data_IF_809525536031
#
_entry.id   IF_809525536031
#
_cell.length_a   1.000
_cell.length_b   1.000
_cell.length_c   1.000
_cell.angle_alpha   90.00
_cell.angle_beta   90.00
_cell.angle_gamma   90.00
#
_symmetry.space_group_name_H-M   'P 1'
#
loop_
_entity.id
_entity.type
_entity.pdbx_description
1 polymer ?
#
# COMPACT_ATOMS: atom_id res chain seq x y z
N UNK A 1 -3.94 -1.33 -12.29
CA UNK A 1 -4.42 0.15 -12.25
C UNK A 1 -4.38 0.68 -10.69
N UNK A 2 -3.90 1.76 -10.83
CA UNK A 2 -2.84 2.42 -9.41
C UNK A 2 -3.27 4.18 -9.31
N UNK A 3 -3.54 4.55 -8.00
CA UNK A 3 -3.30 5.24 -7.39
C UNK A 3 -2.75 6.69 -8.20
N UNK A 4 -2.91 7.99 -8.80
CA UNK A 4 -2.47 9.09 -9.67
C UNK A 4 -1.37 9.40 -9.35
N UNK A 5 -1.16 9.96 -8.05
CA UNK A 5 -0.65 10.64 -7.02
C UNK A 5 0.47 9.36 -6.02
N UNK A 6 0.45 8.55 -6.33
CA UNK A 6 1.22 7.45 -5.06
C UNK A 6 2.33 6.87 -5.90
N UNK A 7 3.06 6.83 -5.00
CA UNK A 7 4.19 7.00 -5.34
C UNK A 7 4.60 5.75 -3.87
N UNK A 8 6.00 5.42 -4.43
CA UNK A 8 6.79 4.25 -2.97
C UNK A 8 7.23 5.72 -2.17
N UNK A 9 7.77 4.81 -0.52
CA UNK A 9 8.00 6.04 0.07
C UNK A 9 9.89 6.30 -0.06
N UNK A 10 9.54 7.87 -0.01
CA UNK A 10 10.70 8.50 -0.30
C UNK A 10 10.96 9.89 0.30
N UNK A 11 11.44 10.57 0.25
CA UNK A 11 11.72 12.31 0.31
C UNK A 11 10.58 12.86 -0.31
N UNK A 12 10.06 13.40 0.40
CA UNK A 12 8.74 14.51 0.05
C UNK A 12 7.27 14.46 -0.14
N UNK A 13 7.01 12.88 0.47
CA UNK A 13 5.70 11.86 0.10
C UNK A 13 5.00 12.17 1.53
N UNK A 14 3.87 11.73 1.51
CA UNK A 14 2.62 12.50 2.61
C UNK A 14 2.88 10.80 2.91
N UNK A 15 2.66 10.45 4.13
CA UNK A 15 3.11 9.39 4.80
C UNK A 15 2.13 9.00 5.78
N UNK A 16 1.44 10.03 6.47
CA UNK A 16 0.34 10.23 7.45
C UNK A 16 -0.51 11.32 7.66
N UNK A 17 -1.50 10.98 8.37
CA UNK A 17 -2.01 12.48 8.98
C UNK A 17 -2.32 12.51 10.64
N UNK A 18 -2.29 13.55 11.15
CA UNK A 18 -2.80 13.78 12.39
C UNK A 18 -3.78 14.25 12.72
N UNK A 19 -4.64 14.23 13.33
CA UNK A 19 -6.20 15.14 13.99
C UNK A 19 -5.93 16.01 14.62
N UNK A 20 -5.88 17.82 14.23
CA UNK A 20 -5.94 18.46 14.90
C UNK A 20 -7.10 19.49 15.15
N UNK A 21 -7.02 20.78 15.54
CA UNK A 21 -8.60 21.14 16.00
C UNK A 21 -9.19 21.74 14.81
N UNK A 22 -8.02 22.59 13.41
CA UNK A 22 -8.78 22.84 12.22
C UNK A 22 -8.57 21.75 11.34
N UNK A 23 -8.38 20.64 11.42
CA UNK A 23 -7.69 19.79 10.07
C UNK A 23 -7.30 18.58 10.72
N UNK A 24 -6.56 18.04 9.51
CA UNK A 24 -5.69 17.21 9.53
C UNK A 24 -4.32 17.37 8.75
N UNK A 25 -3.51 17.17 9.88
CA UNK A 25 -2.02 17.48 9.45
C UNK A 25 -1.17 16.54 8.58
N UNK A 26 -0.70 17.03 7.30
CA UNK A 26 -0.35 15.83 6.81
C UNK A 26 1.33 15.32 7.66
N UNK A 27 1.86 14.50 7.04
CA UNK A 27 3.45 14.14 7.45
C UNK A 27 3.69 13.72 6.48
N UNK A 28 4.98 14.77 6.06
CA UNK A 28 5.70 14.36 4.49
C UNK A 28 6.95 14.15 5.24
N UNK A 29 7.83 12.90 4.60
CA UNK A 29 8.95 12.51 4.72
C UNK A 29 10.24 13.66 4.43
N UNK A 30 11.23 13.96 4.98
CA UNK A 30 12.26 14.43 4.65
C UNK A 30 13.36 13.33 3.86
N UNK A 31 14.26 14.13 3.76
CA UNK A 31 15.74 13.12 3.07
C UNK A 31 15.82 11.97 3.40
N UNK A 32 15.51 11.84 5.25
CA UNK A 32 16.13 10.48 5.77
C UNK A 32 15.23 9.65 6.32
N UNK A 33 14.05 9.93 5.55
CA UNK A 33 12.48 9.45 5.78
C UNK A 33 12.23 9.63 7.10
N UNK A 34 12.09 10.76 8.05
CA UNK A 34 11.55 11.16 9.12
C UNK A 34 10.18 12.15 8.91
N UNK A 35 9.29 11.57 9.54
CA UNK A 35 7.99 12.20 9.33
C UNK A 35 8.09 13.77 9.89
N UNK A 36 7.97 14.91 9.02
CA UNK A 36 7.77 16.46 9.00
C UNK A 36 6.70 16.93 8.66
N UNK A 37 5.96 17.90 9.66
CA UNK A 37 4.75 18.87 9.86
C UNK A 37 4.63 18.84 8.05
N UNK A 38 3.54 18.89 6.97
CA UNK A 38 3.31 19.48 6.46
C UNK A 38 1.70 20.05 6.54
N UNK A 39 1.11 20.56 5.21
CA UNK A 39 -0.04 21.35 5.07
C UNK A 39 -1.07 20.30 5.91
N UNK A 40 -2.47 21.39 6.52
CA UNK A 40 -3.17 20.78 7.07
C UNK A 40 -4.38 21.00 6.67
N UNK A 41 -5.25 19.90 6.22
CA UNK A 41 -6.33 19.62 5.33
C UNK A 41 -7.24 19.36 6.07
N UNK A 42 -8.49 20.04 5.96
CA UNK A 42 -9.97 20.51 6.75
C UNK A 42 -11.05 19.52 5.50
N UNK A 43 -11.13 17.94 6.15
CA UNK A 43 -11.73 17.12 5.30
C UNK A 43 -13.23 17.64 4.76
N UNK A 44 -13.53 19.12 6.04
CA UNK A 44 -15.14 19.05 5.97
C UNK A 44 -15.54 20.07 4.96
N UNK A 45 -14.92 21.04 4.99
CA UNK A 45 -14.49 22.39 4.21
C UNK A 45 -13.89 22.15 2.69
N UNK A 46 -12.31 21.22 2.70
CA UNK A 46 -11.95 20.94 1.49
C UNK A 46 -10.56 21.89 1.32
N UNK A 47 -10.60 22.63 2.51
CA UNK A 47 -9.34 23.82 2.45
C UNK A 47 -7.76 23.40 2.88
N UNK A 48 -7.58 23.70 2.56
CA UNK A 48 -5.96 23.18 2.63
C UNK A 48 -5.15 24.70 3.54
N UNK A 49 -4.53 24.57 4.50
CA UNK A 49 -3.91 25.42 4.67
C UNK A 49 -2.21 25.50 4.81
N UNK A 50 -1.51 26.15 3.54
CA UNK A 50 0.06 25.42 3.27
C UNK A 50 0.93 25.89 4.25
N UNK A 51 1.26 25.14 4.97
CA UNK A 51 2.31 24.95 6.29
C UNK A 51 3.34 23.89 5.83
N UNK A 52 4.43 24.15 6.78
CA UNK A 52 5.39 23.22 6.88
C UNK A 52 5.66 22.42 5.04
N UNK A 53 6.12 21.17 5.05
CA UNK A 53 7.02 20.57 3.68
C UNK A 53 5.75 20.03 2.68
N UNK A 54 5.65 20.99 1.90
CA UNK A 54 4.48 20.72 0.94
C UNK A 54 4.93 19.17 0.41
N UNK A 55 3.65 18.39 -0.11
CA UNK A 55 4.16 16.67 -0.59
C UNK A 55 4.36 16.97 -1.97
N UNK A 56 5.06 16.10 -2.77
CA UNK A 56 5.42 15.70 -4.10
C UNK A 56 4.66 14.56 -4.21
N UNK A 57 4.13 13.76 -3.40
CA UNK A 57 3.33 12.03 -3.72
C UNK A 57 2.58 11.61 -2.79
N UNK A 58 2.11 10.99 -2.80
CA UNK A 58 1.03 9.82 -1.05
C UNK A 58 1.59 8.90 -1.28
N UNK A 59 1.97 8.07 -0.31
CA UNK A 59 2.93 6.93 -0.23
C UNK A 59 1.26 5.74 0.21
N UNK A 60 1.85 4.19 0.31
CA UNK A 60 0.95 3.79 0.31
C UNK A 60 0.07 3.65 2.05
N UNK A 61 1.19 3.81 2.56
CA UNK A 61 0.33 4.56 4.79
C UNK A 61 -0.04 5.87 4.25
N UNK A 62 0.13 6.61 3.65
CA UNK A 62 -0.37 8.03 3.45
C UNK A 62 -1.67 8.03 2.97
N UNK A 63 -1.96 6.91 2.40
CA UNK A 63 -3.22 6.93 1.23
C UNK A 63 -4.67 5.98 2.23
N UNK A 64 -3.86 5.27 3.33
CA UNK A 64 -4.54 4.73 4.55
C UNK A 64 -4.92 5.52 5.49
N UNK A 65 -4.05 6.87 6.05
CA UNK A 65 -4.09 7.40 6.35
C UNK A 65 -5.23 8.79 6.22
N UNK A 66 -5.04 9.54 4.62
CA UNK A 66 -6.12 9.94 4.38
C UNK A 66 -7.60 9.20 4.14
N UNK A 67 -7.61 8.23 3.60
CA UNK A 67 -9.67 7.58 3.61
C UNK A 67 -9.42 7.65 5.22
N UNK A 68 -8.92 6.90 5.94
CA UNK A 68 -9.05 6.81 7.15
C UNK A 68 -9.71 8.52 7.82
N UNK A 69 -9.11 9.82 7.71
CA UNK A 69 -9.33 10.99 7.88
C UNK A 69 -10.43 11.20 7.06
N UNK A 70 -10.61 11.15 6.03
CA UNK A 70 -11.57 11.49 5.32
C UNK A 70 -12.90 10.89 5.58
N UNK A 71 -13.16 9.60 6.06
CA UNK A 71 -13.91 8.74 6.07
C UNK A 71 -14.02 9.72 7.94
N UNK A 72 -13.53 9.44 8.48
CA UNK A 72 -13.62 10.16 9.97
C UNK A 72 -14.71 11.57 10.04
N UNK A 73 -14.58 12.58 8.94
CA UNK A 73 -15.06 13.74 9.02
C UNK A 73 -15.84 13.91 7.68
N UNK A 74 -16.89 12.46 7.55
CA UNK A 74 -17.32 12.20 6.64
C UNK A 74 -17.44 13.05 5.11
N UNK A 75 -16.04 12.96 4.54
CA UNK A 75 -15.90 13.64 3.07
C UNK A 75 -15.63 11.91 2.27
N UNK A 76 -15.66 11.15 2.71
CA UNK A 76 -16.15 9.82 2.33
C UNK A 76 -17.29 9.59 2.91
N UNK A 77 -18.05 9.03 2.23
CA UNK A 77 -19.30 8.18 2.71
C UNK A 77 -20.07 7.00 1.44
N UNK A 78 -20.35 6.20 1.57
CA UNK A 78 -21.53 5.17 0.88
C UNK A 78 -20.40 5.13 -0.24
N UNK A 79 -19.17 4.92 -0.34
CA UNK A 79 -18.06 5.03 -1.13
C UNK A 79 -17.92 5.46 -2.53
N UNK A 80 -18.45 6.86 -1.72
CA UNK A 80 -17.95 8.15 -2.84
C UNK A 80 -17.40 9.28 -1.67
N UNK A 81 -16.77 10.68 -2.70
CA UNK A 81 -16.06 11.50 -1.70
C UNK A 81 -17.00 12.56 -2.28
N UNK A 82 -17.72 13.24 -1.42
CA UNK A 82 -18.16 14.61 -1.57
C UNK A 82 -17.16 15.50 -1.35
N UNK A 83 -17.40 16.29 -2.66
CA UNK A 83 -16.62 17.08 -3.68
C UNK A 83 -15.38 16.98 -4.30
N UNK A 84 -15.30 15.76 -4.40
CA UNK A 84 -14.36 15.35 -5.10
C UNK A 84 -13.39 16.27 -6.19
N UNK A 85 -12.11 15.88 -6.42
CA UNK A 85 -11.34 15.01 -5.79
C UNK A 85 -10.72 15.89 -4.01
N UNK A 86 -10.39 15.19 -3.11
CA UNK A 86 -9.49 15.80 -2.36
C UNK A 86 -8.25 16.21 -2.60
N UNK A 87 -8.62 17.36 -2.37
CA UNK A 87 -6.65 18.28 -2.89
C UNK A 87 -6.18 18.70 -1.64
N UNK A 88 -5.10 17.97 -1.47
CA UNK A 88 -3.82 17.99 -0.78
C UNK A 88 -3.10 19.24 -0.93
N UNK A 89 -2.65 19.27 -2.32
CA UNK A 89 -2.14 21.06 -2.95
C UNK A 89 -2.02 21.19 -4.44
N UNK A 90 -1.69 22.07 -4.74
CA UNK A 90 -1.98 22.46 -6.25
C UNK A 90 -1.61 20.93 -7.56
N UNK A 91 -0.87 20.24 -7.06
CA UNK A 91 -0.02 18.93 -7.82
C UNK A 91 -0.73 17.81 -7.40
N UNK A 92 -1.12 17.56 -6.06
CA UNK A 92 -1.58 16.62 -5.41
C UNK A 92 -2.87 16.42 -5.08
N UNK A 93 -3.79 15.36 -5.49
CA UNK A 93 -5.14 15.20 -5.37
C UNK A 93 -5.43 13.94 -4.42
N UNK A 94 -6.82 13.70 -3.93
CA UNK A 94 -6.94 12.33 -4.49
C UNK A 94 -8.10 12.10 -4.31
N UNK A 95 -8.71 11.20 -5.79
CA UNK A 95 -10.16 11.48 -6.29
C UNK A 95 -10.77 10.13 -6.13
N UNK A 96 -11.79 9.93 -6.67
CA UNK A 96 -12.80 8.87 -6.28
C UNK A 96 -12.44 7.69 -6.98
N UNK A 97 -11.61 7.25 -8.39
CA UNK A 97 -10.63 6.55 -8.70
C UNK A 97 -9.79 6.23 -8.27
N UNK A 98 -9.18 6.82 -7.17
CA UNK A 98 -7.90 6.60 -6.19
C UNK A 98 -8.38 5.91 -5.21
N UNK A 99 -9.76 6.36 -4.46
CA UNK A 99 -10.68 5.74 -3.66
C UNK A 99 -10.92 4.48 -4.02
N UNK A 100 -11.57 4.21 -5.07
CA UNK A 100 -11.66 3.04 -5.86
C UNK A 100 -10.88 1.69 -5.90
N UNK A 101 -9.45 2.00 -6.54
CA UNK A 101 -8.59 1.21 -6.42
C UNK A 101 -7.83 0.94 -5.00
N UNK A 102 -7.96 1.87 -3.70
CA UNK A 102 -7.60 1.38 -3.18
C UNK A 102 -8.01 0.80 -2.49
N UNK A 103 -9.77 1.13 -2.39
CA UNK A 103 -10.79 -0.17 -2.02
C UNK A 103 -10.85 -1.52 -2.41
N UNK A 104 -9.99 -1.38 -3.45
CA UNK A 104 -10.16 -3.13 -4.45
C UNK A 104 -9.21 -3.54 -2.99
N UNK A 105 -7.64 -3.00 -2.84
CA UNK A 105 -6.16 -3.37 -2.19
C UNK A 105 -6.61 -3.95 -0.85
N UNK A 106 -7.32 -3.07 0.21
CA UNK A 106 -8.10 -3.18 1.20
C UNK A 106 -8.92 -4.17 1.82
N UNK A 107 -9.76 -4.14 0.07
CA UNK A 107 -10.91 -5.02 -0.01
C UNK A 107 -10.49 -6.96 -0.29
N UNK A 108 -8.93 -6.72 -0.46
CA UNK A 108 -8.51 -8.11 -0.81
C UNK A 108 -7.63 -8.64 0.28
N UNK A 109 -7.48 -7.99 0.99
CA UNK A 109 -6.41 -8.26 2.18
C UNK A 109 -7.51 -8.37 3.14
N UNK A 110 -8.49 -7.85 3.39
CA UNK A 110 -9.82 -7.92 4.36
C UNK A 110 -10.62 -9.59 4.18
N UNK A 111 -10.76 -10.07 2.55
CA UNK A 111 -11.19 -11.08 2.09
C UNK A 111 -10.36 -12.31 2.61
N UNK A 112 -8.89 -11.75 2.40
CA UNK A 112 -7.65 -12.47 2.28
C UNK A 112 -7.29 -13.01 3.47
N UNK A 113 -7.61 -12.21 4.90
CA UNK A 113 -7.43 -12.85 5.97
C UNK A 113 -8.60 -13.61 6.60
N UNK A 114 -10.32 -12.82 6.29
CA UNK A 114 -10.95 -13.89 6.38
C UNK A 114 -11.26 -15.09 5.87
N UNK A 115 -10.70 -15.32 4.60
CA UNK A 115 -10.76 -16.62 3.80
C UNK A 115 -9.72 -17.12 4.60
N UNK A 116 -8.51 -17.39 4.95
CA UNK A 116 -7.73 -17.99 6.24
C UNK A 116 -8.38 -18.72 6.96
N UNK A 117 -9.18 -17.43 7.81
CA UNK A 117 -9.49 -17.62 9.12
C UNK A 117 -10.77 -19.13 9.16
N UNK A 118 -11.28 -18.71 8.18
CA UNK A 118 -12.18 -19.98 7.60
C UNK A 118 -12.05 -21.11 7.65
N UNK A 119 -10.81 -20.86 6.48
CA UNK A 119 -10.38 -22.07 5.79
C UNK A 119 -9.78 -23.19 6.95
N UNK A 120 -9.46 -22.37 8.32
CA UNK A 120 -8.37 -22.97 9.13
C UNK A 120 -8.85 -23.02 10.02
N UNK A 121 -11.37 -22.81 9.91
CA UNK A 121 -11.80 -23.49 11.48
C UNK A 121 -11.43 -22.31 12.57
N UNK A 122 -11.13 -21.22 12.23
CA UNK A 122 -10.20 -19.95 13.49
C UNK A 122 -11.15 -18.97 13.58
N UNK A 123 -11.84 -18.72 15.00
CA UNK A 123 -12.83 -17.57 15.06
C UNK A 123 -11.88 -16.51 14.90
N UNK A 124 -12.09 -15.36 14.38
CA UNK A 124 -11.31 -13.96 14.23
C UNK A 124 -10.92 -13.62 15.86
N UNK A 125 -11.73 -13.72 16.62
CA UNK A 125 -11.67 -13.56 17.65
C UNK A 125 -10.39 -14.25 18.66
N UNK A 126 -9.96 -15.09 18.50
CA UNK A 126 -8.66 -15.62 19.05
C UNK A 126 -7.15 -15.57 18.02
N UNK A 127 -7.21 -14.27 17.47
CA UNK A 127 -6.36 -13.69 16.45
C UNK A 127 -5.98 -12.72 17.75
N UNK A 128 -4.96 -12.91 18.36
CA UNK A 128 -4.10 -11.82 19.29
C UNK A 128 -3.09 -11.12 19.16
N UNK A 129 -2.70 -11.51 18.39
CA UNK A 129 -1.66 -11.25 17.52
C UNK A 129 -1.34 -10.79 16.11
N UNK A 130 -0.80 -9.44 15.82
CA UNK A 130 -0.63 -9.33 14.07
C UNK A 130 0.83 -9.09 13.89
N UNK A 131 1.19 -9.36 13.29
CA UNK A 131 2.66 -8.96 12.57
C UNK A 131 2.36 -8.62 11.46
N UNK A 132 3.42 -7.28 11.62
CA UNK A 132 3.25 -6.05 10.21
C UNK A 132 4.86 -6.09 9.69
N UNK A 133 4.79 -6.69 7.97
CA UNK A 133 6.06 -6.63 7.74
C UNK A 133 6.20 -5.38 6.75
N UNK A 134 7.65 -5.71 6.19
CA UNK A 134 7.27 -4.41 5.10
C UNK A 134 7.71 -3.31 5.16
N UNK A 135 8.35 -2.38 4.57
CA UNK A 135 7.89 -0.72 4.42
C UNK A 135 6.90 -0.29 5.00
N UNK A 136 5.65 -0.43 4.54
CA UNK A 136 4.13 -0.34 5.29
C UNK A 136 4.25 -0.97 6.53
N UNK A 137 4.28 -2.32 6.63
CA UNK A 137 4.11 -2.57 7.48
C UNK A 137 5.10 -1.71 8.62
N UNK A 138 5.73 -1.70 8.45
CA UNK A 138 6.65 -0.45 9.65
C UNK A 138 6.00 1.05 10.21
N UNK A 139 5.50 1.18 8.99
CA UNK A 139 5.33 2.77 9.19
C UNK A 139 3.51 3.24 9.07
N UNK A 140 3.20 2.16 8.67
CA UNK A 140 1.18 2.50 8.73
C UNK A 140 1.07 2.62 10.11
N UNK A 141 0.04 3.59 10.26
CA UNK A 141 -0.53 3.52 11.70
C UNK A 141 -1.75 2.37 12.02
N UNK A 142 -2.05 1.45 12.66
CA UNK A 142 -2.23 0.55 13.42
C UNK A 142 -3.90 0.98 14.07
N UNK A 143 -3.69 1.89 14.44
CA UNK A 143 -4.90 2.43 14.84
C UNK A 143 -5.86 2.64 13.31
N UNK A 144 -5.70 3.49 12.85
CA UNK A 144 -6.31 3.89 11.59
C UNK A 144 -6.26 2.77 10.22
N UNK A 145 -5.37 1.86 10.50
CA UNK A 145 -5.10 0.63 9.18
C UNK A 145 -6.21 -0.17 10.51
N UNK A 146 -6.70 -0.83 11.30
CA UNK A 146 -7.80 -1.31 11.85
C UNK A 146 -9.31 -0.98 11.61
N UNK A 147 -9.46 0.22 11.69
CA UNK A 147 -10.64 1.01 10.86
C UNK A 147 -10.88 0.77 9.78
N UNK A 148 -9.90 1.26 9.06
CA UNK A 148 -10.18 0.78 7.48
C UNK A 148 -10.40 -0.91 7.01
N UNK A 149 -10.10 -1.95 7.96
CA UNK A 149 -10.15 -2.97 7.91
C UNK A 149 -8.92 -3.81 7.27
N UNK A 150 -7.95 -3.35 7.74
CA UNK A 150 -6.38 -4.01 6.96
C UNK A 150 -5.68 -5.11 8.45
N UNK A 151 -6.35 -4.45 9.48
CA UNK A 151 -5.85 -4.87 10.71
C UNK A 151 -7.27 -5.70 11.39
N UNK A 152 -6.54 -6.97 11.50
CA UNK A 152 -8.05 -8.16 12.18
C UNK A 152 -8.21 -7.37 13.35
N UNK A 153 -9.69 -6.98 13.70
CA UNK A 153 -10.32 -5.96 15.01
C UNK A 153 -9.92 -6.64 15.83
N UNK A 154 -9.86 -7.84 16.34
CA UNK A 154 -9.95 -8.39 17.78
C UNK A 154 -8.11 -8.42 18.01
N UNK A 155 -7.01 -7.87 17.02
CA UNK A 155 -5.93 -8.30 17.79
C UNK A 155 -5.22 -7.73 19.27
N UNK A 156 -4.92 -7.67 19.80
CA UNK A 156 -4.46 -6.91 21.29
C UNK A 156 -3.39 -6.49 20.97
N UNK A 157 -2.66 -7.32 19.93
CA UNK A 157 -1.31 -6.90 19.69
C UNK A 157 -0.84 -6.44 18.21
N UNK A 158 -0.39 -5.37 18.01
CA UNK A 158 0.08 -5.17 16.38
C UNK A 158 1.78 -5.16 16.71
N UNK A 159 2.72 -5.93 16.16
CA UNK A 159 4.11 -6.18 15.94
C UNK A 159 4.76 -5.87 14.72
N UNK A 160 5.26 -4.44 14.83
CA UNK A 160 5.98 -4.14 13.45
C UNK A 160 7.08 -4.60 13.00
N UNK A 161 7.67 -5.11 12.39
CA UNK A 161 8.32 -6.46 12.13
C UNK A 161 9.59 -5.95 11.31
N UNK A 162 9.23 -4.76 10.35
CA UNK A 162 10.38 -4.45 9.59
C UNK A 162 10.73 -5.52 8.48
N UNK A 163 11.81 -5.14 7.51
CA UNK A 163 11.38 -5.95 6.18
C UNK A 163 12.50 -7.62 6.51
N UNK A 164 11.43 -8.50 7.12
CA UNK A 164 11.90 -9.99 7.30
C UNK A 164 12.77 -10.40 6.43
N UNK A 165 12.33 -9.89 4.96
CA UNK A 165 13.10 -10.75 4.04
C UNK A 165 14.39 -10.42 3.92
N UNK A 166 14.58 -8.98 4.11
CA UNK A 166 16.28 -8.41 4.30
C UNK A 166 16.90 -9.15 5.63
N UNK A 167 16.12 -9.37 6.58
CA UNK A 167 16.79 -9.53 8.10
C UNK A 167 16.71 -11.44 7.68
N UNK A 168 16.23 -11.59 7.04
CA UNK A 168 16.70 -13.51 6.24
C UNK A 168 17.56 -13.10 6.08
N UNK A 169 17.94 -12.76 4.47
CA UNK A 169 18.64 -12.52 3.80
C UNK A 169 20.29 -12.26 4.74
N UNK A 170 20.50 -11.91 5.94
CA UNK A 170 21.43 -11.24 6.44
C UNK A 170 21.29 -12.38 7.09
N UNK A 171 20.23 -13.10 8.12
CA UNK A 171 20.88 -14.31 8.57
C UNK A 171 21.24 -15.80 7.83
N UNK A 172 20.91 -15.61 6.58
CA UNK A 172 21.33 -16.54 5.46
C UNK A 172 23.10 -16.41 4.85
N UNK A 173 23.38 -15.31 5.26
CA UNK A 173 24.68 -15.16 4.69
C UNK A 173 25.55 -15.62 6.30
N UNK A 174 24.82 -15.11 7.49
CA UNK A 174 25.72 -15.64 8.76
C UNK A 174 25.67 -17.13 8.90
N UNK A 175 24.39 -17.68 8.35
CA UNK A 175 24.01 -19.09 9.13
C UNK A 175 23.76 -19.87 7.63
N UNK A 176 24.21 -20.10 6.86
CA UNK A 176 23.89 -20.85 5.44
C UNK A 176 23.33 -22.37 6.28
N UNK A 177 24.11 -23.01 7.17
CA UNK A 177 23.08 -24.30 7.54
C UNK A 177 21.46 -23.76 7.88
N UNK A 178 20.97 -23.06 8.01
CA UNK A 178 19.71 -22.94 8.11
C UNK A 178 18.77 -22.78 6.94
N UNK A 179 19.37 -23.45 5.51
CA UNK A 179 18.86 -23.68 4.91
C UNK A 179 18.06 -24.99 4.86
N UNK A 180 18.32 -25.98 5.88
CA UNK A 180 17.89 -26.95 5.64
C UNK A 180 16.68 -27.02 6.31
N UNK A 181 16.91 -26.18 7.22
CA UNK A 181 15.42 -25.60 8.49
C UNK A 181 14.71 -24.77 7.49
N UNK A 182 14.67 -23.88 6.60
CA UNK A 182 14.00 -23.31 6.17
C UNK A 182 13.33 -24.35 4.87
N UNK A 183 13.57 -24.89 3.90
CA UNK A 183 13.41 -26.03 3.20
C UNK A 183 12.56 -26.92 3.78
N UNK A 184 12.63 -26.98 4.76
CA UNK A 184 11.60 -28.00 6.16
C UNK A 184 10.59 -27.16 6.23
N UNK A 185 10.62 -26.43 6.70
CA UNK A 185 9.60 -25.33 7.13
C UNK A 185 8.51 -24.87 5.87
N UNK A 186 9.12 -24.61 4.58
CA UNK A 186 8.60 -23.93 3.16
C UNK A 186 7.63 -25.76 2.73
N UNK A 187 8.19 -27.17 3.06
CA UNK A 187 7.73 -28.53 2.96
C UNK A 187 6.24 -28.57 3.50
N UNK A 188 6.41 -28.01 4.54
CA UNK A 188 5.08 -28.20 5.30
C UNK A 188 4.26 -26.94 5.15
N UNK A 189 4.90 -26.03 4.41
CA UNK A 189 3.81 -24.98 4.06
C UNK A 189 2.96 -24.95 3.13
N UNK A 190 3.29 -25.51 1.67
CA UNK A 190 3.23 -26.03 0.91
C UNK A 190 1.92 -26.79 0.75
N UNK A 191 2.08 -27.63 1.47
CA UNK A 191 0.83 -28.49 1.54
C UNK A 191 -0.34 -28.03 2.60
N UNK A 192 -0.38 -27.00 2.43
CA UNK A 192 -1.78 -26.23 3.16
C UNK A 192 -1.74 -24.87 2.52
N UNK A 193 -1.25 -24.55 1.60
CA UNK A 193 -1.37 -23.38 0.48
C UNK A 193 -2.63 -22.81 0.41
N UNK A 194 -3.27 -22.10 0.58
CA UNK A 194 -4.55 -21.57 -0.10
C UNK A 194 -4.56 -20.69 -1.07
N UNK A 195 -4.78 -21.21 -2.57
CA UNK A 195 -4.86 -20.53 -3.35
C UNK A 195 -5.91 -19.51 -3.63
N UNK A 196 -5.87 -18.52 -3.30
CA UNK A 196 -7.47 -17.66 -3.53
C UNK A 196 -8.25 -17.61 -4.37
N UNK A 197 -7.09 -17.79 -5.69
CA UNK A 197 -7.70 -17.75 -7.20
C UNK A 197 -8.71 -18.88 -7.36
N UNK A 198 -8.76 -19.81 -6.40
CA UNK A 198 -9.51 -21.23 -6.72
C UNK A 198 -10.06 -21.42 -5.27
N UNK A 199 -10.51 -20.17 -4.43
CA UNK A 199 -11.21 -20.25 -3.46
C UNK A 199 -12.69 -19.26 -3.37
N UNK A 200 -13.41 -20.36 -3.37
CA UNK A 200 -14.97 -19.64 -3.60
C UNK A 200 -15.23 -18.83 -2.46
N UNK A 201 -14.57 -19.41 -0.99
CA UNK A 201 -15.04 -18.25 -0.10
C UNK A 201 -14.33 -17.12 -0.15
N UNK A 202 -13.38 -16.97 -0.74
CA UNK A 202 -12.20 -15.85 -1.21
C UNK A 202 -12.69 -15.13 -2.49
N UNK A 203 -13.45 -15.47 -3.41
CA UNK A 203 -13.71 -15.04 -4.36
C UNK A 203 -15.50 -14.14 -4.10
N UNK A 204 -16.19 -14.70 -3.20
CA UNK A 204 -17.76 -14.51 -2.66
C UNK A 204 -17.24 -13.25 -1.74
N UNK A 205 -16.44 -13.42 -1.04
CA UNK A 205 -15.77 -12.26 -0.23
C UNK A 205 -15.20 -11.15 -0.74
N UNK A 206 -14.53 -11.14 -1.57
CA UNK A 206 -14.09 -10.50 -2.15
C UNK A 206 -15.07 -9.66 -2.93
N UNK A 207 -15.84 -9.82 -3.70
CA UNK A 207 -17.00 -9.28 -4.21
C UNK A 207 -18.12 -8.71 -3.28
N UNK A 208 -18.31 -9.11 -1.76
CA UNK A 208 -18.70 -7.96 -1.16
C UNK A 208 -17.91 -6.72 -0.61
N UNK A 209 -16.67 -6.94 -0.46
CA UNK A 209 -15.69 -6.38 -0.04
C UNK A 209 -15.77 -5.16 -0.83
N UNK A 210 -15.62 -5.40 -2.38
CA UNK A 210 -15.92 -4.55 -3.30
C UNK A 210 -16.95 -3.96 -3.80
N UNK A 211 -18.02 -4.77 -3.59
CA UNK A 211 -19.19 -3.81 -3.46
C UNK A 211 -19.31 -2.89 -2.43
N UNK A 212 -18.71 -2.87 -1.26
CA UNK A 212 -18.90 -2.21 0.32
C UNK A 212 -17.71 -1.30 -0.16
N UNK A 213 -16.30 -1.41 -0.93
CA UNK A 213 -15.54 -0.17 -1.09
C UNK A 213 -15.70 0.47 -2.68
N UNK A 214 -16.40 0.04 -3.49
CA UNK A 214 -16.92 0.61 -4.94
C UNK A 214 -17.94 0.87 -4.97
N UNK A 215 -18.88 0.11 -4.81
CA UNK A 215 -20.42 -0.02 -5.26
C UNK A 215 -21.20 1.13 -4.15
N UNK A 216 -20.94 1.30 -3.05
CA UNK A 216 -21.68 1.91 -1.81
C UNK A 216 -22.69 1.15 -1.40
N UNK A 217 -21.92 -0.11 -1.00
CA UNK A 217 -23.20 -1.23 -0.21
C UNK A 217 -23.15 -0.78 1.27
N UNK A 218 -23.94 -0.86 1.81
CA UNK A 218 -24.35 -0.37 3.07
C UNK A 218 -23.67 -1.11 3.80
N UNK A 219 -23.33 -0.66 5.03
CA UNK A 219 -22.40 -1.68 6.48
C UNK A 219 -23.38 -2.76 6.62
N UNK A 220 -25.07 -2.08 6.65
CA UNK A 220 -25.78 -3.09 7.46
C UNK A 220 -25.76 -4.63 6.53
N UNK A 221 -25.92 -4.51 5.43
CA UNK A 221 -25.75 -5.24 3.92
C UNK A 221 -24.42 -6.56 4.47
N UNK A 222 -23.88 -6.04 4.76
CA UNK A 222 -22.07 -6.42 4.42
C UNK A 222 -21.96 -6.74 6.10
N UNK A 223 -22.52 -6.46 7.22
CA UNK A 223 -22.65 -7.35 8.08
C UNK A 223 -23.72 -8.69 8.28
N UNK A 224 -24.39 -8.58 7.57
CA UNK A 224 -25.18 -10.08 7.18
C UNK A 224 -24.35 -10.58 6.30
N UNK A 225 -23.86 -10.16 5.29
CA UNK A 225 -23.18 -11.22 4.66
C UNK A 225 -21.97 -11.85 5.37
N UNK A 226 -21.42 -11.40 6.22
CA UNK A 226 -20.31 -11.91 7.47
C UNK A 226 -21.00 -12.51 8.67
N UNK A 227 -22.34 -12.38 8.68
CA UNK A 227 -23.21 -13.38 9.80
C UNK A 227 -23.04 -14.69 9.15
N UNK A 228 -23.29 -14.86 7.51
CA UNK A 228 -23.47 -16.42 7.09
C UNK A 228 -22.38 -16.72 6.95
N UNK A 229 -21.11 -16.29 7.33
CA UNK A 229 -19.59 -17.19 7.40
C UNK A 229 -19.42 -17.16 8.89
N UNK A 230 -19.96 -16.86 9.77
CA UNK A 230 -20.05 -17.23 11.07
C UNK A 230 -18.65 -15.84 11.61
N UNK A 231 -19.28 -14.67 11.17
CA UNK A 231 -18.39 -13.38 11.45
C UNK A 231 -19.39 -12.53 12.07
N UNK A 232 -19.95 -12.92 12.94
CA UNK A 232 -21.37 -12.10 13.28
C UNK A 232 -19.91 -10.44 14.01
N UNK A 233 -20.54 -9.78 13.83
CA UNK A 233 -19.98 -8.26 14.54
C UNK A 233 -18.75 -8.06 14.51
N UNK A 234 -18.03 -8.82 13.22
CA UNK A 234 -16.87 -8.79 13.12
C UNK A 234 -16.42 -7.05 12.92
N UNK A 235 -17.26 -6.53 12.09
CA UNK A 235 -17.30 -4.80 11.82
C UNK A 235 -17.43 -4.18 12.97
N UNK A 236 -17.93 -4.21 14.07
CA UNK A 236 -18.35 -3.47 14.99
C UNK A 236 -17.91 -3.76 15.99
N UNK A 237 -16.66 -4.57 16.11
CA UNK A 237 -15.57 -4.78 17.75
C UNK A 237 -14.39 -4.00 17.25
N UNK A 238 -13.60 -3.68 18.09
CA UNK A 238 -12.47 -2.84 17.78
C UNK A 238 -11.76 -3.37 19.31
N UNK A 239 -10.89 -4.13 19.25
CA UNK A 239 -9.65 -4.05 21.05
C UNK A 239 -8.91 -2.96 20.10
N UNK A 240 -8.83 -2.27 21.54
CA UNK A 240 -7.80 -1.97 22.14
C UNK A 240 -6.21 -2.74 22.21
N UNK A 241 -5.47 -2.36 21.15
CA UNK A 241 -4.14 -2.82 21.29
C UNK A 241 -2.64 -2.65 21.68
N UNK A 242 -2.05 -3.30 21.99
CA UNK A 242 -0.39 -2.38 22.28
C UNK A 242 0.44 -2.41 20.94
N UNK A 243 0.77 -1.66 20.85
CA UNK A 243 1.89 -1.59 19.59
C UNK A 243 3.52 -2.16 20.23
N UNK A 244 3.82 -3.41 19.51
CA UNK A 244 5.25 -3.53 19.38
C UNK A 244 6.46 -2.94 18.26
N UNK A 245 7.08 -2.21 18.36
CA UNK A 245 8.00 -1.65 17.81
C UNK A 245 8.76 -1.56 18.05
N UNK A 246 10.00 -2.80 17.47
CA UNK A 246 11.19 -2.88 17.95
C UNK A 246 12.70 -1.81 17.60
N UNK A 247 12.05 -1.37 16.37
CA UNK A 247 13.17 -0.27 15.70
C UNK A 247 12.10 0.63 15.08
N UNK A 248 12.71 2.17 15.36
CA UNK A 248 11.98 3.06 14.59
C UNK A 248 11.80 3.15 13.02
N UNK A 249 12.63 2.43 12.08
CA UNK A 249 12.50 2.35 11.09
C UNK A 249 12.84 0.99 10.64
N UNK A 250 12.44 0.88 9.30
CA UNK A 250 12.25 -0.73 8.48
C UNK A 250 13.36 -1.05 8.55
N UNK A 251 14.62 -0.60 8.57
CA UNK A 251 16.02 -0.65 9.21
C UNK A 251 16.47 -0.76 10.37
N UNK A 252 16.66 -2.16 10.91
CA UNK A 252 16.52 -1.79 12.46
C UNK A 252 18.05 -1.26 12.91
N UNK A 253 19.25 -1.47 12.05
CA UNK A 253 20.30 -1.42 12.27
C UNK A 253 20.95 -0.73 10.62
N UNK A 254 21.32 0.39 11.21
CA UNK A 254 21.51 0.97 10.10
C UNK A 254 22.98 1.06 9.56
N UNK A 255 23.71 1.06 10.51
CA UNK A 255 25.24 1.37 10.92
C UNK A 255 26.19 2.44 10.87
N UNK A 256 26.71 3.29 10.55
CA UNK A 256 27.22 4.49 10.11
C UNK A 256 25.92 5.71 9.57
N UNK A 257 25.88 5.41 8.38
CA UNK A 257 25.07 6.34 7.73
C UNK A 257 24.06 5.31 7.20
N UNK A 258 22.71 6.23 6.81
CA UNK A 258 21.97 5.61 5.77
C UNK A 258 21.82 6.48 4.44
N UNK A 259 22.47 5.97 3.39
CA UNK A 259 22.64 6.96 1.95
C UNK A 259 21.30 5.91 0.72
N UNK A 260 21.08 6.84 0.77
CA UNK A 260 20.13 6.26 -0.32
C UNK A 260 20.56 6.64 -1.79
N UNK A 261 21.02 5.16 -1.82
CA UNK A 261 22.20 5.60 -3.12
C UNK A 261 21.32 4.81 -4.71
N UNK A 262 21.02 5.98 -5.70
CA UNK A 262 20.59 5.20 -6.96
C UNK A 262 21.49 4.76 -7.09
N UNK A 263 21.26 3.02 -7.03
CA UNK A 263 21.79 1.85 -7.73
C UNK A 263 22.26 2.38 -9.48
N UNK A 264 21.67 2.80 -9.69
CA UNK A 264 21.54 3.28 -11.27
C UNK A 264 21.83 2.48 -12.32
N UNK A 265 21.29 0.87 -11.61
CA UNK A 265 20.88 -0.26 -12.96
C UNK A 265 19.64 0.30 -13.30
N UNK A 266 20.39 0.38 -15.15
CA UNK A 266 19.83 1.35 -16.32
C UNK A 266 19.35 -0.17 -17.18
N UNK A 267 18.34 -0.65 -17.38
CA UNK A 267 18.31 -0.91 -19.04
C UNK A 267 17.81 -0.29 -19.89
N UNK A 268 18.57 -0.34 -21.40
CA UNK A 268 18.79 0.36 -22.51
C UNK A 268 17.59 -0.07 -23.65
N UNK A 269 17.40 0.59 -24.68
CA UNK A 269 16.50 -0.18 -25.41
C UNK A 269 16.46 0.84 -26.70
N UNK A 270 17.13 0.48 -27.89
CA UNK A 270 16.87 1.49 -29.15
C UNK A 270 15.70 0.87 -29.70
N UNK A 271 14.99 1.65 -30.21
CA UNK A 271 13.69 1.02 -31.15
C UNK A 271 13.28 2.23 -32.36
N UNK A 272 12.97 1.89 -33.46
CA UNK A 272 12.17 3.50 -34.54
C UNK A 272 10.94 3.39 -33.67
N UNK A 273 10.55 4.25 -33.05
CA UNK A 273 9.28 5.03 -32.52
C UNK A 273 8.95 6.19 -32.91
N UNK A 274 7.40 6.43 -33.19
CA UNK A 274 7.37 7.85 -33.49
C UNK A 274 7.33 9.37 -32.29
N UNK A 275 7.95 8.82 -31.44
CA UNK A 275 8.51 9.66 -30.49
C UNK A 275 7.13 10.37 -29.73
N UNK A 276 6.08 9.74 -29.46
CA UNK A 276 5.21 10.49 -28.73
C UNK A 276 4.96 11.08 -27.54
N UNK A 277 6.16 10.27 -26.53
CA UNK A 277 6.15 10.87 -25.08
C UNK A 277 5.12 10.01 -24.14
N UNK A 278 4.32 9.34 -24.86
CA UNK A 278 3.36 8.82 -23.87
C UNK A 278 3.47 7.67 -23.00
N UNK A 279 4.47 6.64 -23.23
CA UNK A 279 5.13 5.52 -21.99
C UNK A 279 6.08 6.66 -21.16
N UNK A 280 6.68 7.74 -21.24
CA UNK A 280 7.42 8.31 -20.59
C UNK A 280 6.45 9.33 -19.37
N UNK A 281 5.67 9.71 -20.25
CA UNK A 281 4.41 10.86 -19.33
C UNK A 281 3.67 10.17 -17.96
N UNK A 282 3.36 8.68 -18.94
CA UNK A 282 2.57 7.64 -18.04
C UNK A 282 3.21 7.01 -17.00
N UNK A 283 4.44 6.70 -17.00
CA UNK A 283 5.18 6.41 -15.98
C UNK A 283 4.95 6.92 -14.49
N UNK A 284 4.36 6.44 -13.87
CA UNK A 284 3.86 6.74 -12.15
C UNK A 284 5.37 7.48 -11.39
N UNK A 285 6.20 6.61 -11.50
CA UNK A 285 7.37 6.40 -10.58
C UNK A 285 8.64 7.13 -11.32
N UNK A 286 8.24 7.82 -12.46
CA UNK A 286 9.26 8.40 -13.15
C UNK A 286 10.57 7.44 -13.84
N UNK A 287 10.58 6.43 -13.73
CA UNK A 287 11.63 5.45 -14.14
C UNK A 287 11.88 5.53 -15.62
N UNK A 288 10.88 5.77 -16.67
CA UNK A 288 11.02 5.79 -17.95
C UNK A 288 11.99 7.38 -18.45
N UNK A 289 13.04 6.97 -19.08
CA UNK A 289 13.14 8.56 -20.13
C UNK A 289 13.55 7.99 -21.61
N UNK A 290 13.73 9.10 -22.13
CA UNK A 290 14.47 8.66 -23.79
C UNK A 290 14.71 9.90 -24.09
N UNK A 291 15.83 9.90 -24.82
CA UNK A 291 16.93 10.79 -25.45
C UNK A 291 17.94 10.07 -26.40
N UNK A 292 18.50 10.52 -27.41
CA UNK A 292 19.30 10.07 -28.53
C UNK A 292 19.01 9.19 -28.97
N UNK A 293 17.43 8.53 -29.07
CA UNK A 293 17.01 7.11 -29.75
C UNK A 293 17.02 6.19 -28.97
N UNK A 294 17.19 6.54 -27.54
CA UNK A 294 16.80 5.42 -27.03
C UNK A 294 16.47 5.62 -25.69
N UNK A 295 15.82 4.60 -25.32
CA UNK A 295 14.96 4.47 -23.96
C UNK A 295 15.95 3.81 -23.15
N UNK A 296 15.58 4.67 -21.48
CA UNK A 296 16.30 4.13 -20.67
C UNK A 296 15.39 3.84 -19.48
N UNK A 297 15.64 2.81 -18.70
CA UNK A 297 14.24 2.67 -17.02
C UNK A 297 15.40 2.38 -16.40
N UNK A 298 15.19 3.57 -15.51
CA UNK A 298 15.90 3.40 -14.19
C UNK A 298 15.39 1.65 -13.30
N UNK A 299 15.74 0.51 -13.32
CA UNK A 299 15.35 -0.71 -12.80
C UNK A 299 14.54 -0.96 -11.25
N UNK A 300 15.25 0.39 -10.48
CA UNK A 300 15.43 0.68 -8.83
C UNK A 300 13.75 1.61 -8.94
N UNK A 301 13.50 1.92 -9.72
CA UNK A 301 11.90 3.15 -9.70
C UNK A 301 11.42 1.74 -10.25
N UNK A 302 11.57 1.24 -11.44
CA UNK A 302 10.17 0.56 -12.21
C UNK A 302 9.16 -0.32 -11.69
N UNK A 303 7.78 -0.48 -11.38
CA UNK A 303 7.49 -1.36 -10.93
C UNK A 303 7.46 -2.94 -12.02
N UNK A 304 8.22 -3.08 -12.66
CA UNK A 304 8.56 -4.17 -13.58
C UNK A 304 7.23 -4.29 -14.58
N UNK A 305 6.96 -5.39 -14.36
CA UNK A 305 5.93 -6.23 -15.62
C UNK A 305 4.36 -6.18 -14.90
N UNK A 306 4.15 -6.38 -14.13
CA UNK A 306 2.91 -5.89 -13.09
C UNK A 306 2.56 -4.66 -13.52
N UNK A 307 3.05 -3.32 -13.56
CA UNK A 307 2.33 -2.41 -14.29
C UNK A 307 2.42 -2.05 -15.24
N UNK A 308 3.20 -2.20 -16.62
CA UNK A 308 2.92 -2.44 -17.98
C UNK A 308 2.69 -1.03 -18.81
N UNK A 309 2.29 0.02 -17.82
CA UNK A 309 1.76 0.93 -18.42
C UNK A 309 2.46 1.63 -20.16
N UNK A 310 3.42 1.65 -19.89
CA UNK A 310 4.70 2.11 -21.21
C UNK A 310 4.34 1.11 -22.08
N UNK A 311 4.10 -0.26 -22.25
CA UNK A 311 3.93 -1.21 -22.82
C UNK A 311 2.14 -0.73 -23.69
N UNK A 312 1.24 -0.84 -22.34
CA UNK A 312 -0.25 -0.68 -22.52
C UNK A 312 -0.55 0.55 -23.62
N UNK A 313 -0.26 1.26 -22.74
CA UNK A 313 -0.54 2.91 -23.28
C UNK A 313 -0.10 3.37 -24.92
N UNK A 314 1.44 2.44 -25.32
CA UNK A 314 2.20 2.61 -26.50
C UNK A 314 1.14 2.33 -28.17
N UNK A 315 0.64 3.47 -28.88
CA UNK A 315 -0.06 2.89 -29.47
C UNK A 315 0.47 2.63 -30.89
N UNK A 316 1.89 2.51 -30.97
CA UNK A 316 2.74 1.65 -32.01
C UNK A 316 2.97 0.31 -31.52
N UNK A 317 2.54 -0.34 -30.18
CA UNK A 317 3.36 -1.62 -29.82
C UNK A 317 4.44 -1.53 -29.50
N UNK A 318 5.36 -0.79 -29.68
CA UNK A 318 6.99 -0.81 -30.25
C UNK A 318 7.75 -1.21 -28.53
N UNK A 319 7.07 -0.47 -27.57
CA UNK A 319 7.87 -0.73 -26.21
C UNK A 319 7.23 -2.41 -25.64
N UNK A 320 8.27 -2.78 -25.52
CA UNK A 320 8.53 -3.89 -25.12
C UNK A 320 9.73 -3.82 -24.08
N UNK A 321 8.81 -4.62 -22.37
CA UNK A 321 10.00 -4.54 -21.51
C UNK A 321 11.26 -5.70 -21.32
N UNK A 322 10.75 -6.95 -22.43
CA UNK A 322 11.58 -8.08 -22.46
C UNK A 322 12.50 -7.49 -23.50
N UNK A 323 13.01 -6.47 -24.01
CA UNK A 323 13.72 -6.15 -24.91
C UNK A 323 14.91 -5.47 -24.35
N UNK A 324 14.25 -4.66 -23.07
CA UNK A 324 15.75 -3.86 -22.69
C UNK A 324 17.01 -5.00 -22.00
N UNK A 325 17.97 -4.46 -22.35
CA UNK A 325 18.85 -5.15 -21.78
C UNK A 325 19.55 -4.08 -20.40
N UNK A 326 20.31 -4.88 -19.63
CA UNK A 326 20.94 -4.25 -18.28
C UNK A 326 22.17 -3.83 -19.24
N UNK A 327 22.26 -2.64 -18.73
CA UNK A 327 23.63 -1.31 -19.46
C UNK A 327 24.95 -2.20 -18.14
#
# INVERSE_FOLDING_TARGET
>A
QHIKCGMIAGPGELSDMERTVTGWRSKVLDKSLIAQNGPVINMRSGMTVNEGTAPEGITGTGVIALIFAAMRDGRIEESKIRNDPIRINRKISFSEDDFREAGKAIGAIRAGHLTLMLTAGVDPERIKTMYMAGASGTYVDPVKSKEIGLIIPDCTTVKQVCYTSLELAKDFLLKPEMIGDLNALRDKLVTKHVMFASSDIFSELYVQEYAFWNDGMPLNRYRRVLERYGAEGYLDRTKEHVLVKPHERDIGDIGESLDIVDLGTSMSMSHDCSQCMLCVRSCPEHALSFGDGVFTVNTGKCLGTACGRCQENCPQHVFRYSAFRLN
#
